data_IF_352349790338
#
_entry.id   IF_352349790338
#
_cell.length_a   1.000
_cell.length_b   1.000
_cell.length_c   1.000
_cell.angle_alpha   90.00
_cell.angle_beta   90.00
_cell.angle_gamma   90.00
#
_symmetry.space_group_name_H-M   'P 1'
#
loop_
_entity.id
_entity.type
_entity.pdbx_description
1 polymer ?
#
# COMPACT_ATOMS: atom_id res chain seq x y z
N UNK A 1 28.53 -13.02 -28.83
CA UNK A 1 27.48 -12.42 -29.18
C UNK A 1 26.44 -11.71 -28.77
N UNK A 2 26.81 -10.46 -28.99
CA UNK A 2 25.93 -8.93 -28.65
C UNK A 2 24.41 -9.34 -28.59
N UNK A 3 23.89 -10.49 -28.40
CA UNK A 3 22.21 -10.08 -28.73
C UNK A 3 21.68 -10.03 -27.64
N UNK A 4 20.55 -8.65 -27.20
CA UNK A 4 19.74 -8.48 -26.44
C UNK A 4 19.07 -9.27 -25.86
N UNK A 5 19.48 -10.29 -24.96
CA UNK A 5 18.28 -11.13 -24.36
C UNK A 5 18.20 -10.84 -22.77
N UNK A 6 17.37 -11.37 -22.18
CA UNK A 6 16.74 -11.07 -20.86
C UNK A 6 15.75 -12.81 -20.25
N UNK A 7 15.78 -13.06 -19.10
CA UNK A 7 14.70 -14.27 -18.98
C UNK A 7 13.84 -13.87 -18.88
N UNK A 8 12.68 -14.46 -18.89
CA UNK A 8 11.24 -14.35 -18.50
C UNK A 8 10.94 -14.99 -17.95
N UNK A 9 11.04 -13.66 -16.67
CA UNK A 9 10.67 -14.63 -15.10
C UNK A 9 8.96 -14.59 -15.04
N UNK A 10 8.90 -15.31 -13.68
CA UNK A 10 7.55 -16.16 -13.36
C UNK A 10 7.48 -14.94 -12.20
N UNK A 11 6.48 -14.37 -11.41
CA UNK A 11 6.04 -14.18 -10.16
C UNK A 11 7.11 -14.43 -9.27
N UNK A 12 7.33 -15.35 -8.52
CA UNK A 12 8.22 -16.37 -8.13
C UNK A 12 9.55 -15.99 -8.28
N UNK A 13 10.13 -15.97 -9.12
CA UNK A 13 11.47 -15.62 -9.76
C UNK A 13 11.98 -14.33 -9.93
N UNK A 14 10.37 -13.29 -10.25
CA UNK A 14 11.17 -11.87 -10.19
C UNK A 14 11.40 -11.67 -9.04
N UNK A 15 10.99 -11.97 -7.73
CA UNK A 15 11.12 -11.29 -6.52
C UNK A 15 12.83 -11.69 -6.04
N UNK A 16 13.12 -12.73 -6.77
CA UNK A 16 14.27 -13.03 -6.59
C UNK A 16 15.70 -12.55 -7.50
N UNK A 17 15.06 -11.36 -8.25
CA UNK A 17 16.11 -11.24 -9.48
C UNK A 17 16.77 -10.13 -9.00
N UNK A 18 18.16 -10.69 -9.20
CA UNK A 18 19.39 -9.49 -8.77
C UNK A 18 19.00 -8.22 -9.35
N UNK A 19 18.53 -8.26 -10.52
CA UNK A 19 18.57 -6.61 -11.26
C UNK A 19 17.16 -6.25 -10.62
N UNK A 20 16.29 -6.89 -10.36
CA UNK A 20 14.83 -6.00 -9.67
C UNK A 20 15.31 -5.62 -8.05
N UNK A 21 16.40 -6.26 -7.41
CA UNK A 21 17.08 -5.90 -5.94
C UNK A 21 17.53 -4.84 -6.06
N UNK A 22 18.79 -4.85 -7.09
CA UNK A 22 19.50 -3.73 -7.09
C UNK A 22 19.08 -2.38 -7.87
N UNK A 23 17.73 -2.46 -8.21
CA UNK A 23 16.94 -1.27 -9.18
C UNK A 23 16.12 -0.83 -8.01
N UNK A 24 15.82 -1.23 -6.36
CA UNK A 24 14.84 -1.49 -5.42
C UNK A 24 13.60 -1.87 -6.17
N UNK A 25 13.62 -2.29 -7.25
CA UNK A 25 12.34 -2.95 -7.46
C UNK A 25 11.36 -3.71 -6.66
N UNK A 26 12.03 -4.16 -5.55
CA UNK A 26 10.95 -5.15 -4.37
C UNK A 26 11.56 -4.42 -3.00
N UNK A 27 10.47 -4.45 -2.38
CA UNK A 27 10.72 -3.41 -1.01
C UNK A 27 9.55 -4.20 -0.08
N UNK A 28 9.59 -4.31 1.23
CA UNK A 28 8.54 -4.86 1.88
C UNK A 28 8.17 -3.66 2.84
N UNK A 29 6.81 -4.17 3.49
CA UNK A 29 5.85 -3.18 4.87
C UNK A 29 5.66 -4.26 5.61
N UNK A 30 5.48 -4.07 6.91
CA UNK A 30 4.87 -4.32 7.45
C UNK A 30 3.16 -4.41 7.44
N UNK A 31 2.06 -5.47 7.56
CA UNK A 31 0.91 -4.78 7.03
C UNK A 31 0.60 -5.30 8.84
N UNK A 32 -0.55 -4.59 9.07
CA UNK A 32 -1.15 -4.89 10.54
C UNK A 32 -1.67 -6.40 10.64
N UNK A 33 -2.21 -7.32 9.98
CA UNK A 33 -2.86 -8.08 9.82
C UNK A 33 -1.92 -9.68 9.05
N UNK A 34 -1.36 -9.12 8.05
CA UNK A 34 -0.60 -10.16 7.33
C UNK A 34 0.56 -10.44 7.28
N UNK A 35 1.18 -9.52 8.65
CA UNK A 35 2.90 -9.67 8.74
C UNK A 35 3.56 -8.87 7.60
N UNK A 36 5.16 -9.26 7.22
CA UNK A 36 5.91 -8.75 6.42
C UNK A 36 5.31 -8.85 5.10
N UNK A 37 4.82 -7.83 4.15
CA UNK A 37 4.54 -8.47 2.66
C UNK A 37 5.33 -7.59 1.93
N UNK A 38 6.01 -8.73 0.70
CA UNK A 38 6.95 -8.23 -0.30
C UNK A 38 5.93 -7.63 -1.44
N UNK A 39 6.53 -6.19 -2.31
CA UNK A 39 5.83 -5.63 -2.97
C UNK A 39 6.44 -5.02 -3.92
N UNK A 40 6.08 -4.47 -4.91
CA UNK A 40 6.81 -4.26 -6.11
C UNK A 40 6.23 -2.39 -6.22
N UNK A 41 7.35 -1.44 -5.61
CA UNK A 41 7.01 0.03 -5.45
C UNK A 41 6.66 0.50 -7.01
N UNK A 42 6.56 1.92 -7.17
CA UNK A 42 6.37 2.45 -8.40
C UNK A 42 7.79 2.27 -9.29
N UNK A 43 7.87 2.30 -10.31
CA UNK A 43 8.72 2.18 -10.83
C UNK A 43 9.31 3.59 -11.83
N UNK A 44 8.71 4.51 -11.06
CA UNK A 44 9.13 6.20 -11.30
C UNK A 44 10.10 6.71 -10.18
N UNK A 45 11.03 7.21 -10.52
CA UNK A 45 12.34 7.26 -9.33
C UNK A 45 12.35 8.70 -9.94
N UNK A 46 12.25 9.71 -8.49
CA UNK A 46 12.26 11.49 -8.89
C UNK A 46 13.18 11.50 -7.43
N UNK A 47 14.38 12.40 -8.07
CA UNK A 47 15.37 13.11 -6.96
C UNK A 47 15.05 13.55 -6.21
N UNK A 48 15.56 13.40 -4.96
CA UNK A 48 15.20 13.69 -3.76
C UNK A 48 13.78 14.04 -3.01
N UNK A 49 13.06 12.91 -3.74
CA UNK A 49 11.87 12.20 -3.18
C UNK A 49 11.71 10.66 -3.13
N UNK A 50 11.24 10.53 -1.92
CA UNK A 50 10.97 8.47 -1.74
C UNK A 50 9.48 8.77 -1.92
N UNK A 51 8.50 7.82 -2.52
CA UNK A 51 7.70 7.50 -2.34
C UNK A 51 6.89 6.71 -0.49
N UNK A 52 6.00 7.50 -0.15
CA UNK A 52 5.78 6.73 1.41
C UNK A 52 5.44 4.96 1.23
N UNK A 53 6.38 4.62 2.21
CA UNK A 53 5.85 2.99 2.44
C UNK A 53 5.09 3.18 3.14
N UNK A 54 3.51 2.75 2.70
CA UNK A 54 2.25 2.85 3.44
C UNK A 54 1.79 1.42 3.19
N UNK A 55 1.00 0.87 4.06
CA UNK A 55 -0.19 -0.58 3.81
C UNK A 55 -0.91 0.33 2.96
N UNK A 56 -1.44 -0.85 2.30
CA UNK A 56 -3.32 -0.90 1.69
C UNK A 56 -4.01 -0.36 2.39
N UNK A 57 -4.90 0.65 2.68
CA UNK A 57 -5.79 0.71 3.65
C UNK A 57 -6.86 -0.57 4.02
N UNK A 58 -6.94 -0.57 5.56
CA UNK A 58 -7.88 -1.35 5.91
C UNK A 58 -9.18 -0.67 5.83
N UNK A 59 -10.09 -1.76 5.51
CA UNK A 59 -12.01 -1.49 5.27
C UNK A 59 -12.61 -0.11 6.09
N UNK A 60 -12.94 0.60 5.97
CA UNK A 60 -13.03 1.78 7.23
C UNK A 60 -11.99 2.62 7.95
N UNK A 61 -10.76 2.22 7.66
CA UNK A 61 -9.62 2.40 8.16
C UNK A 61 -9.60 4.25 8.47
N UNK A 62 -9.79 4.29 7.21
CA UNK A 62 -9.65 6.11 7.16
C UNK A 62 -11.40 6.92 7.51
N UNK A 63 -12.23 5.47 7.66
CA UNK A 63 -13.82 6.25 7.85
C UNK A 63 -14.19 7.89 8.17
N UNK A 64 -13.42 7.77 9.73
CA UNK A 64 -13.70 8.51 10.93
C UNK A 64 -13.22 10.34 9.94
N UNK A 65 -11.53 10.01 9.75
CA UNK A 65 -10.65 11.10 9.32
C UNK A 65 -11.82 11.82 8.01
N UNK A 66 -12.22 11.14 7.38
CA UNK A 66 -12.93 11.23 5.70
C UNK A 66 -13.93 11.96 6.29
N UNK A 67 -15.01 11.66 7.07
CA UNK A 67 -16.28 11.99 7.59
C UNK A 67 -16.35 13.29 8.25
N UNK A 68 -15.30 13.13 9.19
CA UNK A 68 -14.94 14.78 10.16
C UNK A 68 -14.58 15.74 9.21
N UNK A 69 -13.02 15.56 8.55
CA UNK A 69 -11.92 16.44 8.31
C UNK A 69 -12.36 16.84 6.74
N UNK A 70 -13.22 16.39 5.93
CA UNK A 70 -13.68 16.77 4.82
C UNK A 70 -15.61 16.68 4.75
N UNK A 71 -15.89 16.42 5.35
CA UNK A 71 -17.20 16.78 5.47
C UNK A 71 -17.94 17.00 6.66
N UNK A 72 -17.12 17.61 8.09
CA UNK A 72 -17.85 18.37 8.94
C UNK A 72 -18.46 17.52 10.14
N UNK A 73 -18.66 16.46 10.04
CA UNK A 73 -19.02 15.49 11.24
C UNK A 73 -18.64 16.07 12.07
N UNK A 74 -19.83 15.48 12.68
CA UNK A 74 -19.01 15.12 14.30
C UNK A 74 -18.52 13.70 14.64
N UNK A 75 -17.88 14.00 15.44
CA UNK A 75 -17.40 12.05 16.02
C UNK A 75 -18.31 11.18 16.66
N UNK A 76 -19.58 12.10 17.18
CA UNK A 76 -20.54 11.12 18.02
C UNK A 76 -21.49 11.26 16.65
N UNK A 77 -21.72 12.01 15.43
CA UNK A 77 -22.46 11.54 14.55
C UNK A 77 -21.84 10.19 13.51
N UNK A 78 -20.47 10.43 13.51
CA UNK A 78 -20.05 9.55 12.89
C UNK A 78 -20.33 7.92 13.52
N UNK A 79 -20.50 8.07 15.02
CA UNK A 79 -20.72 6.94 15.97
C UNK A 79 -22.27 6.44 15.50
N UNK A 80 -22.93 7.32 15.63
CA UNK A 80 -24.25 6.97 15.39
C UNK A 80 -24.46 6.00 13.85
N UNK A 81 -23.77 6.93 12.81
CA UNK A 81 -23.87 6.33 11.46
C UNK A 81 -23.05 4.49 11.91
N UNK A 82 -22.53 4.43 12.28
CA UNK A 82 -20.98 2.87 12.94
C UNK A 82 -22.19 2.04 13.46
N UNK A 83 -22.86 2.79 14.25
CA UNK A 83 -23.76 1.70 15.46
C UNK A 83 -24.91 1.32 14.53
N UNK A 84 -25.45 2.35 13.79
CA UNK A 84 -26.81 2.08 12.47
C UNK A 84 -26.12 1.50 11.12
N UNK A 85 -25.10 0.74 11.52
CA UNK A 85 -24.18 -0.10 10.07
C UNK A 85 -24.57 0.64 8.94
N UNK A 86 -24.71 2.08 8.83
CA UNK A 86 -24.34 3.11 7.80
C UNK A 86 -22.78 2.88 7.26
N UNK A 87 -21.83 2.84 8.17
CA UNK A 87 -20.34 2.89 7.71
C UNK A 87 -19.78 1.88 8.67
N UNK A 88 -18.61 1.28 8.37
CA UNK A 88 -17.53 1.06 8.84
C UNK A 88 -16.60 1.65 8.64
N UNK A 89 -16.37 1.00 10.23
CA UNK A 89 -14.67 1.79 11.20
C UNK A 89 -13.45 0.87 11.31
N UNK A 90 -12.18 0.73 11.05
CA UNK A 90 -11.44 -0.06 11.45
C UNK A 90 -10.86 0.42 13.03
N UNK A 91 -10.99 -0.98 13.30
CA UNK A 91 -10.46 -0.64 15.10
C UNK A 91 -9.13 -1.39 15.34
#
# INVERSE_FOLDING_TARGET
FDIPSAPVNTLETLFDDPHMEARGMIQSYEHPTLGAIRYQPSPMKVADWDFPKRHAPMLGEHTLEVLTDRLDYTADRVRELAVAGVVGTWK
#
